data_IF_780583555290
#
_entry.id   IF_780583555290
#
_cell.length_a   1.000
_cell.length_b   1.000
_cell.length_c   1.000
_cell.angle_alpha   90.00
_cell.angle_beta   90.00
_cell.angle_gamma   90.00
#
_symmetry.space_group_name_H-M   'P 1'
#
loop_
_entity.id
_entity.type
_entity.pdbx_description
1 polymer ?
#
# COMPACT_ATOMS: atom_id res chain seq x y z
N UNK A 1 8.26 8.92 -0.22
CA UNK A 1 7.00 8.89 0.30
C UNK A 1 6.31 8.83 -0.88
N UNK A 2 5.38 7.86 -0.68
CA UNK A 2 4.57 7.62 -1.92
C UNK A 2 2.91 8.40 -1.65
N UNK A 3 3.18 9.00 -2.97
CA UNK A 3 2.18 10.79 -2.56
C UNK A 3 0.69 10.56 -3.26
N UNK A 4 -0.45 10.33 -2.18
CA UNK A 4 -1.54 9.91 -2.37
C UNK A 4 -1.92 11.19 -3.38
N UNK A 5 -2.47 11.28 -4.29
CA UNK A 5 -2.98 12.07 -5.13
C UNK A 5 -3.93 13.21 -4.08
N UNK A 6 -3.59 14.50 -3.60
CA UNK A 6 -4.02 15.28 -2.82
C UNK A 6 -5.63 15.59 -2.96
N UNK A 7 -6.10 15.73 -4.55
CA UNK A 7 -7.44 15.81 -4.91
C UNK A 7 -8.64 14.54 -4.72
N UNK A 8 -8.17 13.53 -4.31
CA UNK A 8 -8.91 12.37 -4.62
C UNK A 8 -8.59 11.42 -3.95
N UNK A 9 -9.14 11.14 -2.50
CA UNK A 9 -9.14 10.04 -1.34
C UNK A 9 -9.82 10.14 -0.60
N UNK A 10 -10.76 8.91 -0.24
CA UNK A 10 -12.19 8.78 -0.01
C UNK A 10 -11.60 8.04 1.53
N UNK A 11 -12.22 8.85 2.30
CA UNK A 11 -12.15 8.18 3.90
C UNK A 11 -13.34 7.06 4.12
N UNK A 12 -12.67 6.20 4.28
CA UNK A 12 -13.57 4.89 4.63
C UNK A 12 -13.33 3.95 5.78
N UNK A 13 -14.62 3.64 6.00
CA UNK A 13 -14.74 2.58 7.20
C UNK A 13 -14.94 1.55 6.64
N UNK A 14 -13.96 0.29 7.05
CA UNK A 14 -14.29 -1.10 6.89
C UNK A 14 -15.46 -1.66 7.58
N UNK A 15 -16.28 -2.50 6.49
CA UNK A 15 -17.59 -2.47 7.12
C UNK A 15 -17.16 -4.36 7.82
N UNK A 16 -16.39 -4.63 6.87
CA UNK A 16 -16.26 -6.03 7.03
C UNK A 16 -14.61 -6.17 7.34
N UNK A 17 -13.79 -7.48 7.57
CA UNK A 17 -12.69 -7.79 7.57
C UNK A 17 -11.87 -7.75 6.06
N UNK A 18 -10.70 -7.26 5.65
CA UNK A 18 -10.46 -6.71 4.17
C UNK A 18 -9.20 -7.20 4.13
N UNK A 19 -8.53 -8.00 3.53
CA UNK A 19 -7.36 -8.31 2.98
C UNK A 19 -6.58 -7.54 2.07
N UNK A 20 -5.48 -6.71 2.64
CA UNK A 20 -4.72 -5.62 1.75
C UNK A 20 -3.22 -6.19 1.53
N UNK A 21 -2.35 -6.06 0.89
CA UNK A 21 -1.31 -5.79 0.83
C UNK A 21 -0.14 -5.12 0.52
N UNK A 22 1.06 -5.60 0.66
CA UNK A 22 2.01 -4.31 0.53
C UNK A 22 3.30 -4.86 -0.29
N UNK A 23 3.91 -4.27 -0.72
CA UNK A 23 5.38 -4.62 -1.30
C UNK A 23 6.44 -4.09 -0.54
N UNK A 24 7.71 -4.85 0.00
CA UNK A 24 8.63 -4.09 0.92
C UNK A 24 9.75 -4.62 0.00
N UNK A 25 10.89 -4.07 0.47
CA UNK A 25 12.13 -4.97 0.23
C UNK A 25 12.18 -6.40 1.36
N UNK A 26 13.20 -7.30 1.35
CA UNK A 26 13.65 -8.30 2.27
C UNK A 26 13.32 -8.09 3.41
N UNK A 27 13.98 -6.80 4.47
CA UNK A 27 14.24 -6.56 5.53
C UNK A 27 13.47 -5.25 5.24
N UNK A 28 12.36 -5.32 4.57
CA UNK A 28 11.40 -3.35 5.03
C UNK A 28 10.94 -4.20 5.68
N UNK A 29 9.89 -2.82 6.40
CA UNK A 29 9.05 -2.47 7.02
C UNK A 29 7.54 -2.80 7.31
N UNK A 30 6.99 -4.29 7.50
CA UNK A 30 5.55 -4.63 7.24
C UNK A 30 4.84 -4.29 7.50
N UNK A 31 4.41 -3.15 8.25
CA UNK A 31 3.33 -2.43 8.87
C UNK A 31 3.46 -0.87 8.57
N UNK A 32 4.06 -0.67 7.55
CA UNK A 32 4.43 0.67 6.66
C UNK A 32 2.59 1.19 6.33
N UNK A 33 3.03 2.36 6.49
CA UNK A 33 1.34 2.89 6.30
C UNK A 33 0.96 3.06 5.32
N UNK A 34 0.92 2.46 3.87
CA UNK A 34 0.72 2.17 2.53
C UNK A 34 0.53 0.80 2.09
N UNK A 35 -0.52 0.74 1.66
CA UNK A 35 -1.41 -0.68 1.31
C UNK A 35 -2.33 -0.80 -0.56
N UNK A 36 -2.06 -1.66 -0.63
CA UNK A 36 -3.18 -1.77 -1.71
C UNK A 36 -4.31 -2.92 -1.95
N UNK A 37 -5.41 -3.00 -2.93
CA UNK A 37 -6.45 -3.68 -2.58
C UNK A 37 -5.80 -4.95 -3.64
N UNK A 38 -5.27 -4.55 -4.87
CA UNK A 38 -4.83 -5.24 -6.02
C UNK A 38 -3.88 -6.13 -5.14
N UNK A 39 -4.36 -7.25 -5.73
CA UNK A 39 -3.03 -8.37 -5.22
C UNK A 39 -2.02 -8.24 -5.92
N UNK A 40 -0.54 -7.58 -6.14
CA UNK A 40 0.80 -7.23 -6.84
C UNK A 40 0.41 -8.72 -7.44
N UNK A 41 0.86 -8.72 -8.84
CA UNK A 41 1.20 -9.85 -9.85
C UNK A 41 2.41 -9.73 -9.82
N UNK A 42 3.52 -9.04 -9.24
CA UNK A 42 4.70 -9.30 -9.00
C UNK A 42 5.27 -7.81 -8.66
N UNK A 43 6.05 -7.78 -7.69
CA UNK A 43 6.65 -6.84 -7.11
C UNK A 43 6.88 -5.54 -7.96
N UNK A 44 7.60 -5.94 -8.94
CA UNK A 44 7.88 -4.95 -10.33
C UNK A 44 6.68 -4.15 -11.07
N UNK A 45 5.49 -4.73 -11.07
CA UNK A 45 4.35 -4.44 -10.94
C UNK A 45 3.93 -3.18 -10.16
N UNK A 46 4.02 -3.67 -8.93
CA UNK A 46 3.29 -2.89 -7.98
C UNK A 46 4.58 -1.39 -8.25
N UNK A 47 5.54 -1.45 -8.50
CA UNK A 47 6.74 -0.35 -8.71
C UNK A 47 6.18 1.05 -9.55
N UNK A 48 5.35 -0.11 -10.59
CA UNK A 48 5.18 0.91 -11.66
C UNK A 48 3.67 1.75 -11.28
N UNK A 49 2.75 0.25 -11.00
CA UNK A 49 1.48 0.87 -10.67
C UNK A 49 1.09 1.77 -9.49
N UNK A 50 1.98 1.47 -8.20
CA UNK A 50 2.08 2.40 -6.84
C UNK A 50 3.12 3.13 -6.90
N UNK A 51 4.62 3.62 -8.14
CA UNK A 51 4.75 4.63 -7.86
C UNK A 51 6.14 4.08 -7.05
N UNK A 52 6.53 3.32 -6.44
CA UNK A 52 7.46 3.06 -5.43
C UNK A 52 8.86 3.10 -5.82
N UNK A 53 9.52 4.47 -5.74
CA UNK A 53 10.45 5.57 -5.75
C UNK A 53 11.66 4.14 -5.08
N UNK A 54 12.59 3.74 -5.79
CA UNK A 54 14.13 2.72 -4.86
C UNK A 54 14.57 3.56 -4.98
N UNK A 55 14.82 4.56 -4.86
CA UNK A 55 15.95 5.38 -4.05
C UNK A 55 15.14 6.08 -2.66
N UNK A 56 13.94 5.59 -1.79
CA UNK A 56 13.71 5.32 -0.47
C UNK A 56 13.97 3.53 0.02
N UNK A 57 14.87 2.74 -0.83
CA UNK A 57 15.37 1.83 0.04
C UNK A 57 13.98 0.84 0.00
N UNK A 58 13.07 1.28 -0.89
CA UNK A 58 12.46 -0.35 -1.02
C UNK A 58 12.67 -1.17 -2.22
N UNK A 59 13.09 -1.87 -2.19
CA UNK A 59 13.55 -2.84 -3.71
C UNK A 59 12.45 -3.69 -4.01
N UNK A 60 11.29 -3.43 -3.54
CA UNK A 60 10.38 -4.66 -3.97
C UNK A 60 10.73 -5.92 -4.24
N UNK A 61 10.97 -6.20 -3.01
CA UNK A 61 11.17 -7.92 -3.44
C UNK A 61 10.18 -8.74 -2.94
N UNK A 62 9.38 -8.57 -1.40
CA UNK A 62 8.80 -9.51 -0.96
C UNK A 62 6.99 -8.83 -0.41
N UNK A 63 6.31 -9.55 -0.95
CA UNK A 63 4.73 -9.11 -0.90
C UNK A 63 4.19 -9.60 0.69
N UNK A 64 4.11 -8.80 1.31
CA UNK A 64 3.29 -8.84 2.65
C UNK A 64 1.45 -8.88 2.82
N UNK A 65 0.99 -9.73 3.21
CA UNK A 65 -0.64 -9.81 3.48
C UNK A 65 -0.87 -9.44 4.58
N UNK A 66 -2.11 -8.42 4.53
CA UNK A 66 -2.54 -7.96 5.81
C UNK A 66 -4.02 -7.68 5.70
N UNK A 67 -4.65 -8.73 6.99
CA UNK A 67 -5.78 -8.87 7.19
C UNK A 67 -6.16 -7.35 8.13
N UNK A 68 -6.88 -6.84 7.95
CA UNK A 68 -7.52 -5.44 8.75
C UNK A 68 -8.60 -5.87 8.76
N UNK A 69 -8.96 -5.92 10.00
CA UNK A 69 -10.32 -5.78 11.08
C UNK A 69 -11.42 -4.85 10.56
N UNK A 70 -12.71 -5.35 10.71
CA UNK A 70 -13.94 -4.22 10.54
C UNK A 70 -13.64 -3.01 11.43
N UNK A 71 -14.35 -1.87 11.01
CA UNK A 71 -14.15 -1.07 12.12
C UNK A 71 -12.69 -0.18 11.95
N UNK A 72 -11.77 -0.26 11.19
CA UNK A 72 -11.03 0.33 10.99
C UNK A 72 -11.53 1.77 9.86
N UNK A 73 -10.99 2.78 10.02
CA UNK A 73 -10.52 3.69 8.89
C UNK A 73 -9.45 3.76 8.40
N UNK A 74 -9.76 4.05 7.09
CA UNK A 74 -8.73 3.83 6.00
C UNK A 74 -8.73 5.10 5.07
N UNK A 75 -7.71 5.87 4.58
CA UNK A 75 -8.14 6.68 3.34
C UNK A 75 -7.71 6.04 2.03
N UNK A 76 -8.40 5.68 0.84
CA UNK A 76 -8.31 5.12 -0.38
C UNK A 76 -8.04 6.41 -1.16
N UNK A 77 -7.39 6.24 -2.38
CA UNK A 77 -7.37 6.81 -3.52
C UNK A 77 -6.31 5.67 -4.46
N UNK A 78 -5.90 6.93 -5.67
CA UNK A 78 -5.41 6.63 -6.51
C UNK A 78 -3.89 6.91 -6.23
N UNK A 79 -2.67 5.96 -6.97
CA UNK A 79 -1.24 6.67 -6.15
C UNK A 79 -1.16 7.43 -7.60
N UNK A 80 -0.44 8.40 -7.30
CA UNK A 80 0.17 9.94 -8.19
C UNK A 80 1.06 9.25 -9.25
N UNK A 81 1.11 10.00 -10.27
CA UNK A 81 3.08 9.53 -11.21
C UNK A 81 3.28 10.59 -10.19
N UNK A 82 4.76 9.92 -10.33
CA UNK A 82 5.89 10.67 -9.49
C UNK A 82 7.13 10.11 -10.29
N UNK A 83 8.08 10.88 -10.55
CA UNK A 83 9.77 11.03 -11.17
C UNK A 83 9.87 9.72 -12.01
N UNK A 84 8.41 9.78 -13.43
CA UNK A 84 8.72 8.97 -14.47
C UNK A 84 8.13 7.57 -14.41
N UNK A 85 7.60 7.36 -13.07
CA UNK A 85 6.65 6.17 -12.84
C UNK A 85 5.12 6.71 -12.80
N UNK A 86 4.27 5.47 -13.82
CA UNK A 86 3.15 6.04 -14.06
C UNK A 86 1.61 6.72 -12.95
N UNK A 87 2.10 5.85 -11.86
CA UNK A 87 0.94 5.69 -10.90
C UNK A 87 -0.49 4.90 -11.50
N UNK A 88 -1.34 5.01 -10.99
CA UNK A 88 -2.62 5.02 -11.57
C UNK A 88 -3.25 3.77 -10.76
N UNK A 89 -2.73 2.51 -10.26
CA UNK A 89 -2.66 1.96 -8.55
C UNK A 89 -3.36 2.27 -7.94
N UNK A 90 -4.18 1.30 -7.35
CA UNK A 90 -5.18 1.54 -6.11
C UNK A 90 -4.41 2.01 -5.08
N UNK A 91 -4.34 3.04 -4.03
CA UNK A 91 -3.13 3.11 -2.86
C UNK A 91 -4.36 3.23 -1.89
N UNK A 92 -4.18 2.48 -0.36
CA UNK A 92 -5.00 3.06 0.81
C UNK A 92 -3.59 3.32 1.78
N UNK A 93 -4.26 4.18 2.56
CA UNK A 93 -3.28 5.31 3.46
C UNK A 93 -4.02 4.76 5.01
N UNK A 94 -3.36 3.98 6.05
CA UNK A 94 -3.49 3.84 7.28
C UNK A 94 -2.38 4.40 8.11
N UNK A 95 -3.07 5.29 8.90
CA UNK A 95 -2.30 5.72 9.89
C UNK A 95 -1.30 5.16 10.75
N UNK A 96 -2.14 4.03 11.05
CA UNK A 96 -1.89 3.12 12.12
C UNK A 96 -1.91 1.64 11.82
N UNK A 97 -1.29 0.81 11.63
CA UNK A 97 -1.52 -0.86 11.59
C UNK A 97 -0.53 -1.75 13.12
N UNK A 98 -1.41 -2.29 12.99
CA UNK A 98 -0.90 -3.76 13.75
C UNK A 98 -0.44 -4.54 13.65
N UNK A 99 0.88 -5.14 14.08
CA UNK A 99 1.87 -6.24 13.89
C UNK A 99 0.82 -7.55 13.59
N UNK A 100 0.04 -7.64 14.58
CA UNK A 100 -0.95 -8.61 14.55
C UNK A 100 -1.65 -9.13 13.28
N UNK A 101 -2.08 -8.06 12.55
CA UNK A 101 -2.70 -7.89 10.90
C UNK A 101 -1.61 -8.73 10.21
N UNK A 102 -0.45 -8.39 10.09
CA UNK A 102 0.50 -9.55 9.41
C UNK A 102 0.27 -10.55 9.36
N UNK A 103 -0.25 -11.19 8.41
CA UNK A 103 0.07 -12.60 8.26
C UNK A 103 1.37 -13.51 7.49
N UNK A 104 1.76 -14.05 8.75
CA UNK A 104 3.12 -14.47 8.44
C UNK A 104 2.85 -15.60 7.33
#
# INVERSE_FOLDING_TARGET
MLILLEAAHTQKKLHQKKLLYRVISKNGNPTGNYLTRAKPRGPLASVIDSSLDQNWGNTATKIVKLKIPKGIKLYEGVAAPQKGLVGGGNQIYLPKIDKNWVIK
#
